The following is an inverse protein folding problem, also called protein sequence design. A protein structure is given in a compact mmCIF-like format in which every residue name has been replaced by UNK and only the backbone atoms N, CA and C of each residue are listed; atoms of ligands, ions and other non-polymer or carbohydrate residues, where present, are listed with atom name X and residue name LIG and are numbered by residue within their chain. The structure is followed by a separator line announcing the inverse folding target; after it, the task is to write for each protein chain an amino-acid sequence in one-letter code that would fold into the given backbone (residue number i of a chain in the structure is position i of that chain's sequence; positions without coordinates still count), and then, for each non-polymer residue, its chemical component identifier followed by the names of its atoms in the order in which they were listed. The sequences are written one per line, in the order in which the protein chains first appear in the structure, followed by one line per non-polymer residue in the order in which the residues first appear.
data_IF_480174271372
#
_entry.id   IF_480174271372
#
_cell.length_a   1.000
_cell.length_b   1.000
_cell.length_c   1.000
_cell.angle_alpha   90.00
_cell.angle_beta   90.00
_cell.angle_gamma   90.00
#
_symmetry.space_group_name_H-M   'P 1'
#
loop_
_entity.id
_entity.type
_entity.pdbx_description
1 polymer ?
#
# COMPACT_ATOMS: atom_id res chain seq x y z
N UNK A 1 15.48 1.19 11.55
CA UNK A 1 16.06 0.67 10.37
C UNK A 1 16.08 -1.03 10.02
N UNK A 2 15.97 -1.56 11.29
CA UNK A 2 16.68 -2.82 11.67
C UNK A 2 15.70 -3.81 10.68
N UNK A 3 14.44 -3.54 10.04
CA UNK A 3 13.89 -4.35 9.52
C UNK A 3 14.20 -5.12 7.65
N UNK A 4 14.81 -3.93 7.64
CA UNK A 4 15.09 -3.94 5.77
C UNK A 4 15.72 -4.41 5.65
N UNK A 5 17.20 -5.15 6.21
CA UNK A 5 18.51 -5.21 5.78
C UNK A 5 18.62 -6.61 6.06
N UNK A 6 19.27 -7.82 5.35
CA UNK A 6 19.54 -8.39 5.10
C UNK A 6 21.21 -8.94 5.41
N UNK A 7 21.71 -8.04 4.61
CA UNK A 7 23.13 -8.43 4.88
C UNK A 7 24.12 -7.81 4.67
N UNK A 8 25.63 -7.64 5.63
CA UNK A 8 26.34 -6.33 5.72
C UNK A 8 26.48 -5.74 4.45
N UNK A 9 26.80 -6.74 2.83
CA UNK A 9 27.35 -5.65 1.78
C UNK A 9 25.84 -5.02 1.24
N UNK A 10 24.49 -5.46 1.46
CA UNK A 10 23.39 -4.14 1.13
C UNK A 10 23.69 -3.42 2.07
N UNK A 11 23.92 -3.17 3.17
CA UNK A 11 24.06 -2.45 4.44
C UNK A 11 25.50 -1.06 3.64
N UNK A 12 26.26 -1.97 3.44
CA UNK A 12 27.66 -1.49 2.81
C UNK A 12 27.13 -0.38 1.55
N UNK A 13 27.00 -1.34 0.59
CA UNK A 13 26.37 -0.51 -0.66
C UNK A 13 25.22 0.51 -0.62
N UNK A 14 24.26 0.11 0.79
CA UNK A 14 23.13 1.46 0.01
C UNK A 14 23.56 2.63 0.79
N UNK A 15 24.86 2.40 1.88
CA UNK A 15 24.90 3.88 2.29
C UNK A 15 26.64 4.33 1.40
N UNK A 16 27.06 3.65 0.69
CA UNK A 16 27.83 3.77 -0.17
C UNK A 16 27.23 4.41 -1.34
N UNK A 17 26.20 3.55 -1.94
CA UNK A 17 25.43 4.70 -3.00
C UNK A 17 24.75 6.09 -2.33
N UNK A 18 24.19 6.03 -1.20
CA UNK A 18 23.59 6.87 -0.84
C UNK A 18 24.54 8.50 -0.48
N UNK A 19 26.30 7.83 -0.18
CA UNK A 19 27.63 8.71 0.00
C UNK A 19 27.47 9.38 -1.58
N UNK A 20 27.52 8.76 -2.02
CA UNK A 20 28.49 8.64 -4.00
C UNK A 20 27.58 9.69 -4.70
N UNK A 21 25.88 9.29 -4.39
CA UNK A 21 25.18 9.77 -5.43
C UNK A 21 24.92 11.57 -4.32
N UNK A 22 24.99 11.77 -3.43
CA UNK A 22 25.18 12.96 -2.72
C UNK A 22 26.29 13.99 -2.92
N UNK A 23 27.30 12.69 -2.21
CA UNK A 23 29.03 13.65 -1.97
C UNK A 23 29.67 14.40 -3.29
N UNK A 24 29.17 12.77 -4.26
CA UNK A 24 29.91 13.24 -5.85
C UNK A 24 29.46 14.17 -6.71
N UNK A 25 28.45 14.62 -6.88
CA UNK A 25 27.43 15.79 -7.39
C UNK A 25 28.08 16.91 -6.56
N UNK A 26 28.01 16.99 -4.88
CA UNK A 26 28.03 18.09 -4.44
C UNK A 26 29.59 18.55 -3.99
N UNK A 27 30.23 17.59 -4.47
CA UNK A 27 31.92 18.26 -4.28
C UNK A 27 32.05 18.55 -6.10
N UNK A 28 31.95 17.61 -7.36
CA UNK A 28 31.84 18.33 -8.24
C UNK A 28 31.39 19.85 -8.88
N UNK A 29 30.41 19.87 -8.00
CA UNK A 29 29.69 21.16 -8.01
C UNK A 29 30.46 22.11 -7.67
N UNK A 30 30.74 22.01 -6.20
CA UNK A 30 31.61 22.82 -5.08
C UNK A 30 33.31 23.36 -6.01
N UNK A 31 33.41 22.19 -6.71
CA UNK A 31 34.80 22.36 -7.30
C UNK A 31 34.44 23.04 -8.67
N UNK A 32 33.42 23.27 -9.65
CA UNK A 32 33.41 23.73 -10.79
C UNK A 32 32.47 25.10 -10.38
N UNK A 33 32.31 25.31 -9.16
CA UNK A 33 31.76 26.71 -8.47
C UNK A 33 32.89 27.40 -8.34
N UNK A 34 34.08 27.27 -7.33
CA UNK A 34 35.54 27.31 -7.00
C UNK A 34 36.08 27.37 -8.34
N UNK A 35 35.84 27.14 -9.07
CA UNK A 35 36.90 27.23 -10.83
C UNK A 35 36.42 28.00 -11.27
N UNK A 36 34.95 28.30 -11.49
CA UNK A 36 33.85 29.27 -11.93
C UNK A 36 34.43 31.02 -11.27
N UNK A 37 34.61 30.94 -10.26
CA UNK A 37 35.21 32.28 -9.77
C UNK A 37 36.46 32.64 -9.71
N UNK A 38 37.09 31.77 -9.47
CA UNK A 38 38.90 31.89 -10.11
C UNK A 38 38.90 31.96 -11.28
N UNK A 39 38.00 31.99 -12.32
CA UNK A 39 38.21 32.00 -13.54
C UNK A 39 39.68 31.26 -14.08
N UNK A 40 39.47 30.10 -13.21
CA UNK A 40 41.55 29.12 -13.76
C UNK A 40 40.78 27.99 -14.97
N UNK A 41 41.33 28.18 -16.28
CA UNK A 41 40.34 27.71 -17.05
C UNK A 41 42.54 26.35 -17.01
N UNK A 42 42.02 25.51 -16.57
CA UNK A 42 42.79 24.30 -16.38
C UNK A 42 42.81 23.87 -17.91
N UNK A 43 44.12 23.25 -18.71
CA UNK A 43 44.34 22.61 -20.15
C UNK A 43 44.22 21.28 -19.76
N UNK A 44 44.12 20.16 -18.83
CA UNK A 44 44.00 19.32 -18.44
C UNK A 44 43.04 18.58 -17.89
N UNK A 45 42.20 17.78 -18.44
CA UNK A 45 40.87 16.88 -18.35
C UNK A 45 40.93 15.73 -17.04
N UNK A 46 41.81 15.74 -16.41
CA UNK A 46 42.55 14.68 -15.01
C UNK A 46 41.15 14.63 -14.04
N UNK A 47 40.92 15.74 -13.82
CA UNK A 47 40.12 16.33 -12.79
C UNK A 47 38.46 15.77 -13.14
N UNK A 48 38.35 16.03 -14.26
CA UNK A 48 36.84 15.71 -15.00
C UNK A 48 36.83 14.29 -14.90
N UNK A 49 38.17 13.40 -15.38
CA UNK A 49 38.02 11.73 -15.07
C UNK A 49 38.07 11.15 -14.47
N UNK A 50 38.91 11.74 -12.71
CA UNK A 50 38.64 11.12 -11.55
C UNK A 50 36.75 11.28 -11.24
N UNK A 51 36.60 12.51 -11.31
CA UNK A 51 35.10 12.60 -10.95
C UNK A 51 34.33 11.73 -12.07
N UNK A 52 34.00 11.62 -12.67
CA UNK A 52 33.65 10.44 -13.71
C UNK A 52 33.44 9.21 -13.23
N UNK A 53 34.90 8.93 -13.25
CA UNK A 53 35.31 7.53 -12.42
C UNK A 53 34.79 6.98 -11.19
N UNK A 54 34.86 8.22 -10.13
CA UNK A 54 34.47 7.69 -9.09
C UNK A 54 32.63 7.90 -9.23
N UNK A 55 32.02 8.64 -9.53
CA UNK A 55 30.78 8.24 -10.39
C UNK A 55 29.64 7.13 -10.67
N UNK A 56 31.34 6.45 -11.59
CA UNK A 56 30.73 5.02 -12.50
C UNK A 56 30.73 4.31 -11.43
N UNK A 57 31.78 4.26 -9.91
CA UNK A 57 31.84 3.45 -8.90
C UNK A 57 30.15 4.06 -8.56
N UNK A 58 29.46 4.76 -7.75
CA UNK A 58 28.50 5.27 -7.30
C UNK A 58 27.40 3.96 -8.03
N UNK A 59 27.48 4.29 -9.27
CA UNK A 59 26.41 2.78 -10.39
C UNK A 59 26.68 1.77 -9.82
N UNK A 60 27.97 0.96 -10.01
CA UNK A 60 28.39 -0.17 -9.89
C UNK A 60 27.69 -0.51 -8.47
N UNK A 61 27.96 0.59 -7.47
CA UNK A 61 27.30 0.45 -6.24
C UNK A 61 25.84 -0.21 -6.26
N UNK A 62 25.25 1.36 -7.16
CA UNK A 62 23.76 0.97 -6.88
C UNK A 62 23.24 -0.05 -7.87
N UNK A 63 24.03 -0.62 -8.83
CA UNK A 63 23.55 -1.61 -9.54
C UNK A 63 23.68 -3.36 -8.81
N UNK A 64 25.07 -3.61 -8.22
CA UNK A 64 24.66 -4.22 -6.46
C UNK A 64 23.82 -4.99 -5.83
N UNK A 65 24.02 -2.92 -5.69
CA UNK A 65 23.01 -3.54 -4.50
C UNK A 65 21.30 -3.70 -4.81
N UNK A 66 20.91 -2.92 -6.39
CA UNK A 66 19.96 -3.52 -6.60
C UNK A 66 19.31 -5.02 -7.26
N UNK A 67 20.15 -5.73 -7.46
CA UNK A 67 20.51 -7.04 -7.83
C UNK A 67 20.99 -7.77 -5.96
N UNK A 68 21.12 -7.15 -5.15
CA UNK A 68 21.28 -8.27 -4.25
C UNK A 68 19.72 -8.05 -3.49
N UNK A 69 19.09 -6.97 -3.64
CA UNK A 69 17.57 -6.85 -3.32
C UNK A 69 17.09 -7.87 -4.36
N UNK A 70 16.75 -7.64 -5.13
CA UNK A 70 16.11 -8.13 -6.73
C UNK A 70 16.67 -9.77 -6.18
N UNK A 71 17.86 -10.15 -5.86
CA UNK A 71 17.93 -11.80 -5.66
C UNK A 71 16.88 -11.96 -4.34
N UNK A 72 16.96 -11.24 -3.25
CA UNK A 72 16.19 -11.18 -1.91
C UNK A 72 14.54 -11.39 -2.40
N UNK A 73 13.92 -10.80 -3.04
CA UNK A 73 12.58 -11.13 -3.65
C UNK A 73 12.18 -11.65 -4.98
N UNK A 74 13.22 -12.58 -4.86
CA UNK A 74 13.17 -13.45 -6.59
C UNK A 74 12.15 -14.53 -5.93
N UNK A 75 12.32 -15.12 -5.46
CA UNK A 75 11.21 -16.43 -5.38
C UNK A 75 9.82 -16.38 -3.89
N UNK A 76 8.79 -16.64 -4.32
CA UNK A 76 7.70 -16.28 -3.35
C UNK A 76 7.48 -17.62 -3.37
N UNK A 77 7.05 -18.09 -1.94
CA UNK A 77 6.77 -19.16 -1.61
C UNK A 77 6.17 -19.48 -0.86
N UNK A 78 4.81 -20.65 -0.30
CA UNK A 78 4.69 -21.29 1.28
C UNK A 78 4.55 -22.43 1.51
N UNK A 79 4.45 -21.93 3.07
CA UNK A 79 4.92 -23.47 4.30
C UNK A 79 3.58 -24.38 3.50
N UNK A 80 3.80 -25.83 4.04
CA UNK A 80 3.12 -26.33 3.72
C UNK A 80 1.50 -25.83 4.44
N UNK A 81 0.33 -27.00 4.19
CA UNK A 81 -0.92 -26.59 5.38
C UNK A 81 -1.15 -26.81 6.53
N UNK A 82 -1.02 -25.63 7.22
CA UNK A 82 -0.94 -25.87 9.05
C UNK A 82 -2.53 -26.05 9.28
N UNK A 83 -2.83 -27.33 9.51
CA UNK A 83 -4.27 -27.71 10.35
C UNK A 83 -4.33 -27.39 11.54
N UNK A 84 -5.28 -26.43 11.57
CA UNK A 84 -5.97 -26.10 13.04
C UNK A 84 -6.95 -27.07 13.39
N UNK A 85 -6.83 -27.44 14.68
CA UNK A 85 -7.79 -28.22 15.36
C UNK A 85 -8.86 -27.28 15.37
N UNK A 86 -10.58 -27.82 15.02
CA UNK A 86 -11.32 -26.91 14.91
C UNK A 86 -12.60 -28.29 15.96
N UNK A 87 -13.36 -27.61 16.91
CA UNK A 87 -14.12 -27.59 16.97
C UNK A 87 -15.33 -27.88 16.22
N UNK A 88 -16.40 -29.02 15.88
CA UNK A 88 -17.18 -28.95 14.87
C UNK A 88 -18.45 -28.24 15.38
N UNK A 89 -19.08 -27.45 14.67
CA UNK A 89 -20.35 -26.09 15.42
C UNK A 89 -21.45 -27.37 15.26
N UNK A 90 -21.93 -27.43 16.59
CA UNK A 90 -23.26 -28.47 16.38
C UNK A 90 -24.53 -27.45 15.54
N UNK A 91 -24.55 -27.07 15.50
CA UNK A 91 -25.77 -26.09 14.45
C UNK A 91 -25.00 -26.03 13.29
N UNK A 92 -24.15 -26.51 12.39
CA UNK A 92 -23.87 -26.23 11.45
C UNK A 92 -23.67 -24.75 10.85
N UNK A 93 -23.28 -24.16 11.79
CA UNK A 93 -22.56 -22.62 11.81
C UNK A 93 -21.67 -22.11 12.77
N UNK A 94 -20.54 -22.03 11.44
CA UNK A 94 -19.63 -21.13 12.24
C UNK A 94 -19.28 -19.68 11.99
N UNK A 95 -18.77 -18.76 13.08
CA UNK A 95 -18.58 -17.44 13.34
C UNK A 95 -17.48 -17.29 13.05
N UNK A 96 -16.95 -16.52 12.63
CA UNK A 96 -15.19 -15.85 12.17
C UNK A 96 -15.60 -14.61 12.77
N UNK A 97 -14.39 -14.21 13.85
CA UNK A 97 -14.25 -12.98 14.49
C UNK A 97 -12.94 -12.88 14.63
N UNK A 98 -12.74 -11.48 15.10
CA UNK A 98 -11.17 -11.30 15.36
C UNK A 98 -11.40 -10.67 16.79
N UNK A 99 -10.98 -11.15 17.73
CA UNK A 99 -11.05 -10.89 19.36
C UNK A 99 -9.43 -9.91 19.90
N UNK A 100 -8.83 -9.85 19.05
CA UNK A 100 -7.55 -9.07 19.18
C UNK A 100 -8.61 -7.60 18.54
N UNK A 101 -7.70 -6.68 19.76
CA UNK A 101 -8.03 -4.90 18.78
C UNK A 101 -7.79 -4.74 17.89
N UNK A 102 -7.66 -3.81 17.04
CA UNK A 102 -7.00 -3.48 15.51
C UNK A 102 -5.94 -2.79 16.13
N UNK A 103 -4.73 -3.49 15.07
CA UNK A 103 -3.03 -2.87 15.14
C UNK A 103 -3.33 -1.51 15.30
N UNK A 104 -2.70 -0.50 16.08
CA UNK A 104 -2.26 0.63 16.16
C UNK A 104 -0.87 1.42 16.02
N UNK A 105 -0.68 1.98 15.19
CA UNK A 105 0.32 2.55 15.92
C UNK A 105 0.85 2.77 17.12
N UNK A 106 1.79 1.76 17.69
CA UNK A 106 2.55 2.33 18.91
C UNK A 106 3.06 3.33 19.19
N UNK A 107 3.23 4.55 18.32
CA UNK A 107 4.55 5.36 18.66
C UNK A 107 5.81 5.39 19.28
N UNK A 108 6.18 4.00 19.00
CA UNK A 108 7.38 3.51 18.97
C UNK A 108 8.66 4.58 18.67
N UNK A 109 8.47 5.25 17.58
CA UNK A 109 9.31 5.60 16.43
C UNK A 109 9.15 6.99 16.01
N UNK A 110 10.04 8.03 16.80
CA UNK A 110 9.60 9.22 17.14
C UNK A 110 9.26 10.51 15.95
N UNK A 111 9.64 9.90 14.49
CA UNK A 111 9.74 9.99 13.08
C UNK A 111 8.50 10.22 12.63
N UNK A 112 7.73 8.92 13.00
CA UNK A 112 6.31 8.68 12.31
C UNK A 112 5.44 9.39 13.29
N UNK A 113 4.70 10.19 12.71
CA UNK A 113 3.33 10.80 13.18
C UNK A 113 2.09 10.09 12.34
N UNK A 114 2.04 8.91 12.72
CA UNK A 114 0.80 8.49 11.86
C UNK A 114 -0.19 7.51 13.17
N UNK A 115 -1.27 8.15 12.52
CA UNK A 115 -2.73 7.46 13.47
C UNK A 115 -3.63 6.12 12.56
N UNK A 116 -2.87 5.75 11.85
CA UNK A 116 -3.63 4.78 11.03
C UNK A 116 -3.41 3.66 11.42
N UNK A 117 -4.78 2.69 11.27
CA UNK A 117 -5.06 1.35 11.77
C UNK A 117 -4.52 0.26 10.79
N UNK A 118 -4.01 -0.98 11.39
CA UNK A 118 -3.97 -1.73 10.57
C UNK A 118 -2.13 -2.33 10.26
N UNK A 119 -1.46 -1.45 11.41
CA UNK A 119 -0.10 -2.18 11.05
C UNK A 119 0.74 -1.36 12.78
N UNK A 120 1.56 -2.12 13.17
CA UNK A 120 2.85 -1.58 14.58
C UNK A 120 3.73 -1.87 14.10
N UNK A 121 4.52 -1.17 14.17
CA UNK A 121 6.40 -1.32 14.06
C UNK A 121 7.25 -0.73 15.60
N UNK A 122 7.09 -1.49 16.17
CA UNK A 122 8.95 -1.65 17.07
C UNK A 122 9.68 -1.97 17.10
N UNK A 123 11.23 -1.87 18.15
CA UNK A 123 12.07 -2.29 17.81
C UNK A 123 12.47 -3.57 17.77
N UNK A 124 11.65 -4.49 17.93
CA UNK A 124 11.84 -6.13 18.04
C UNK A 124 10.49 -6.51 17.28
N UNK A 125 9.56 -6.12 17.12
CA UNK A 125 8.92 -6.78 16.00
C UNK A 125 7.66 -5.64 15.03
N UNK A 126 7.26 -6.38 14.16
CA UNK A 126 6.81 -5.51 12.88
C UNK A 126 5.17 -6.74 13.28
N UNK A 127 4.62 -5.86 13.22
CA UNK A 127 2.66 -6.13 13.30
C UNK A 127 1.98 -5.70 11.91
N UNK A 128 1.19 -6.18 11.08
CA UNK A 128 0.30 -5.71 10.10
C UNK A 128 -0.25 -6.90 9.91
N UNK A 129 -1.85 -6.53 9.47
CA UNK A 129 -3.23 -6.86 8.79
C UNK A 129 -2.82 -7.54 7.89
N UNK A 130 -1.42 -8.35 6.76
CA UNK A 130 -2.01 -8.97 5.37
C UNK A 130 -2.42 -10.76 5.80
N UNK A 131 -3.96 -10.70 5.94
CA UNK A 131 -4.61 -11.59 6.29
C UNK A 131 -5.16 -12.26 4.97
N UNK A 132 -5.27 -12.65 4.32
CA UNK A 132 -6.31 -13.22 3.24
C UNK A 132 -6.91 -14.58 3.59
N UNK A 133 -8.86 -14.40 3.87
CA UNK A 133 -9.66 -15.23 4.19
C UNK A 133 -9.99 -15.58 2.81
N UNK A 134 -9.66 -17.36 2.75
CA UNK A 134 -10.50 -17.73 1.42
C UNK A 134 -11.87 -18.82 2.18
N UNK A 135 -12.93 -18.87 1.29
CA UNK A 135 -13.75 -19.96 1.92
C UNK A 135 -13.97 -20.98 0.82
N UNK A 136 -13.68 -21.98 0.52
CA UNK A 136 -14.03 -23.13 -0.19
C UNK A 136 -14.96 -24.54 0.30
N UNK A 137 -15.10 -25.05 -0.64
CA UNK A 137 -16.34 -26.14 -0.70
C UNK A 137 -15.11 -27.26 0.21
N UNK A 138 -15.74 -27.69 1.48
CA UNK A 138 -14.95 -29.06 1.83
C UNK A 138 -15.56 -30.36 1.45
N UNK A 139 -14.60 -31.57 0.81
CA UNK A 139 -15.04 -32.92 0.14
C UNK A 139 -15.91 -33.32 1.33
N UNK A 140 -16.03 -33.27 2.31
CA UNK A 140 -16.56 -33.69 3.63
C UNK A 140 -17.48 -33.33 4.35
N UNK A 141 -18.29 -33.76 5.35
CA UNK A 141 -19.50 -32.96 5.56
C UNK A 141 -19.15 -32.37 7.21
N UNK A 142 -17.43 -32.05 7.25
CA UNK A 142 -17.48 -30.89 8.33
C UNK A 142 -16.27 -30.12 7.82
N UNK A 143 -16.17 -29.16 8.66
CA UNK A 143 -15.05 -27.63 8.48
C UNK A 143 -13.95 -28.35 8.76
N UNK A 144 -12.99 -27.70 7.69
CA UNK A 144 -11.89 -27.87 7.63
C UNK A 144 -10.85 -26.77 7.53
N UNK A 145 -10.22 -26.11 9.02
CA UNK A 145 -9.21 -25.00 8.67
C UNK A 145 -7.81 -24.91 8.41
N UNK A 146 -7.08 -24.75 7.21
CA UNK A 146 -5.96 -24.39 6.78
C UNK A 146 -5.58 -23.24 7.18
N UNK A 147 -4.10 -23.24 7.43
CA UNK A 147 -3.32 -22.17 7.42
C UNK A 147 -2.30 -22.03 7.14
N UNK A 148 -1.51 -21.01 5.65
CA UNK A 148 -0.88 -21.39 4.59
C UNK A 148 0.18 -19.30 5.36
N UNK A 149 1.52 -19.81 5.50
CA UNK A 149 2.31 -18.50 5.91
C UNK A 149 3.31 -18.47 4.20
N UNK A 150 3.29 -17.57 4.01
CA UNK A 150 3.90 -17.24 2.69
C UNK A 150 5.08 -15.92 2.74
N UNK A 151 5.89 -16.14 1.98
CA UNK A 151 7.06 -14.87 2.34
C UNK A 151 8.24 -15.12 0.70
N UNK A 152 8.43 -14.13 0.62
CA UNK A 152 9.53 -13.94 -0.66
C UNK A 152 10.78 -13.89 0.04
N UNK A 153 11.41 -14.84 -0.58
CA UNK A 153 13.14 -15.17 -0.30
C UNK A 153 13.95 -15.55 -1.62
N UNK A 154 15.67 -16.10 -0.96
CA UNK A 154 16.31 -16.03 -2.51
C UNK A 154 16.20 -17.01 -2.90
N UNK A 155 15.44 -18.23 -2.28
CA UNK A 155 15.57 -19.52 -2.28
C UNK A 155 13.97 -19.82 -2.31
N UNK A 156 13.89 -21.00 -2.56
CA UNK A 156 12.37 -21.69 -1.87
C UNK A 156 12.36 -21.95 -0.76
N UNK A 157 13.85 -22.98 -0.20
CA UNK A 157 13.59 -23.15 1.64
C UNK A 157 14.15 -21.77 2.10
N UNK A 158 14.69 -20.42 1.68
CA UNK A 158 14.67 -19.02 2.39
C UNK A 158 12.78 -18.66 2.58
N UNK A 159 12.77 -19.01 1.42
CA UNK A 159 11.01 -18.14 1.42
C UNK A 159 10.34 -18.84 2.67
N UNK A 160 10.40 -20.50 2.40
CA UNK A 160 9.69 -21.50 3.82
C UNK A 160 10.15 -20.98 4.88
N UNK A 161 11.03 -20.84 5.05
CA UNK A 161 11.73 -20.81 6.50
C UNK A 161 11.23 -19.28 6.97
N UNK A 162 11.69 -18.41 6.42
CA UNK A 162 11.20 -17.18 6.72
C UNK A 162 9.46 -17.11 6.66
N UNK A 163 8.47 -17.48 5.89
CA UNK A 163 6.94 -17.80 6.40
C UNK A 163 6.81 -18.56 7.13
N UNK A 164 7.31 -19.59 8.06
CA UNK A 164 7.26 -20.42 9.00
C UNK A 164 7.19 -19.71 9.97
N UNK A 165 8.49 -18.51 10.34
CA UNK A 165 8.69 -17.78 11.50
C UNK A 165 7.78 -16.69 11.46
N UNK A 166 6.98 -16.66 10.79
CA UNK A 166 5.92 -15.57 11.26
C UNK A 166 4.51 -15.51 12.16
N UNK A 167 4.65 -14.89 13.24
CA UNK A 167 3.40 -15.24 14.08
C UNK A 167 2.30 -15.08 13.98
N UNK A 168 1.30 -16.26 13.93
CA UNK A 168 -0.42 -15.32 13.79
C UNK A 168 -1.25 -16.43 14.84
N UNK A 169 -1.95 -16.15 15.29
CA UNK A 169 -2.79 -16.49 16.41
C UNK A 169 -3.94 -17.08 15.69
N UNK A 170 -4.30 -17.99 15.84
CA UNK A 170 -5.75 -18.52 15.28
C UNK A 170 -6.21 -19.37 16.41
N UNK A 171 -7.33 -19.34 16.50
CA UNK A 171 -7.98 -20.86 17.90
C UNK A 171 -9.57 -20.76 17.43
N UNK A 172 -10.03 -21.78 17.56
CA UNK A 172 -11.35 -22.51 17.51
C UNK A 172 -11.63 -23.05 18.80
N UNK A 173 -13.29 -22.02 19.29
CA UNK A 173 -14.08 -22.41 20.49
C UNK A 173 -15.39 -22.80 20.17
N UNK A 174 -16.17 -23.78 19.92
CA UNK A 174 -17.20 -24.58 19.76
C UNK A 174 -17.63 -24.09 18.48
N UNK A 175 -18.59 -22.86 17.83
CA UNK A 175 -18.81 -21.96 17.07
C UNK A 175 -18.10 -20.94 16.40
N UNK A 176 -17.12 -20.43 16.85
CA UNK A 176 -16.51 -19.60 16.84
C UNK A 176 -14.92 -19.65 16.36
N UNK A 177 -14.84 -19.20 15.06
CA UNK A 177 -13.12 -18.98 14.49
C UNK A 177 -12.78 -17.64 14.69
N UNK A 178 -11.65 -17.77 15.98
CA UNK A 178 -11.20 -16.80 16.25
C UNK A 178 -9.52 -16.57 15.56
N UNK A 179 -9.73 -15.43 14.82
CA UNK A 179 -8.73 -14.69 14.38
C UNK A 179 -7.86 -13.79 14.69
N UNK A 180 -6.53 -13.61 14.66
CA UNK A 180 -5.68 -12.77 14.98
C UNK A 180 -5.70 -11.69 14.37
N UNK A 181 -5.38 -10.49 14.76
CA UNK A 181 -5.58 -9.19 14.51
C UNK A 181 -4.86 -8.59 13.43
N UNK A 182 -3.52 -9.32 13.56
CA UNK A 182 -1.99 -8.83 12.62
C UNK A 182 -1.05 -10.11 12.78
N UNK A 183 -0.34 -10.28 11.50
CA UNK A 183 0.73 -11.28 11.50
C UNK A 183 1.91 -10.19 12.21
N UNK A 184 2.67 -11.22 12.97
CA UNK A 184 4.07 -10.55 13.77
C UNK A 184 5.24 -10.93 13.05
N UNK A 185 5.86 -10.29 12.53
CA UNK A 185 7.44 -10.60 12.07
C UNK A 185 8.31 -10.25 13.43
N UNK A 186 9.45 -10.85 13.26
CA UNK A 186 10.11 -10.76 14.04
C UNK A 186 11.27 -9.93 13.36
N UNK A 187 12.23 -9.08 14.33
CA UNK A 187 13.36 -8.53 13.91
C UNK A 187 14.62 -9.35 12.97
N UNK A 188 14.68 -10.41 13.33
CA UNK A 188 15.37 -11.47 12.65
C UNK A 188 14.73 -12.13 11.41
N UNK A 189 13.59 -12.00 10.77
CA UNK A 189 13.23 -12.61 9.85
C UNK A 189 13.07 -11.54 8.50
N UNK A 190 13.19 -10.32 9.00
CA UNK A 190 13.11 -8.71 8.22
C UNK A 190 11.92 -9.29 7.59
N UNK A 191 11.32 -8.05 7.19
CA UNK A 191 10.16 -7.53 6.08
C UNK A 191 10.56 -7.99 4.67
N UNK A 192 9.67 -9.19 3.80
CA UNK A 192 9.65 -9.66 2.77
C UNK A 192 8.73 -9.62 2.38
N UNK A 193 7.32 -9.47 2.45
CA UNK A 193 6.10 -9.20 1.87
C UNK A 193 5.49 -10.56 2.27
N UNK A 194 5.78 -11.00 3.51
CA UNK A 194 4.86 -12.13 4.24
C UNK A 194 3.14 -11.72 4.13
N UNK A 195 3.03 -13.12 4.32
CA UNK A 195 1.52 -12.71 4.52
C UNK A 195 0.84 -14.03 5.14
N UNK A 196 -0.62 -13.99 5.91
CA UNK A 196 -1.16 -15.45 5.83
C UNK A 196 -2.38 -15.63 5.02
N UNK A 197 -2.87 -16.64 4.68
CA UNK A 197 -3.79 -17.07 4.02
C UNK A 197 -4.42 -17.81 5.30
N UNK A 198 -5.79 -18.06 5.64
CA UNK A 198 -6.85 -18.77 6.01
C UNK A 198 -7.23 -19.26 5.27
N UNK A 199 -7.50 -20.86 4.95
CA UNK A 199 -8.60 -21.56 4.08
C UNK A 199 -9.55 -22.02 4.97
N UNK A 200 -10.70 -21.75 4.60
CA UNK A 200 -11.92 -22.54 5.29
C UNK A 200 -12.84 -23.59 4.56
N UNK A 201 -12.31 -24.72 4.58
CA UNK A 201 -13.78 -25.68 3.98
C UNK A 201 -14.53 -25.93 4.44
N UNK A 202 -15.64 -25.42 3.70
CA UNK A 202 -17.30 -25.95 4.58
C UNK A 202 -18.07 -26.61 3.66
N UNK A 203 -18.60 -27.30 4.32
CA UNK A 203 -19.10 -28.69 3.70
C UNK A 203 -20.67 -27.95 3.36
N UNK A 204 -21.21 -28.39 2.21
CA UNK A 204 -22.25 -27.77 1.62
C UNK A 204 -23.70 -27.65 2.25
N UNK A 205 -24.32 -26.39 2.20
CA UNK A 205 -25.43 -25.96 2.96
C UNK A 205 -25.26 -26.17 4.45
N UNK A 206 -23.99 -26.27 4.70
CA UNK A 206 -23.86 -25.18 6.24
C UNK A 206 -23.67 -23.71 6.35
N UNK A 207 -23.52 -23.31 7.24
CA UNK A 207 -23.70 -21.32 7.28
C UNK A 207 -22.40 -21.12 7.50
N UNK A 208 -21.62 -20.23 7.34
CA UNK A 208 -20.77 -19.02 7.97
C UNK A 208 -20.96 -17.93 8.20
N UNK A 209 -20.17 -16.98 9.16
CA UNK A 209 -21.04 -15.76 9.31
C UNK A 209 -19.61 -15.03 9.61
N UNK A 210 -19.62 -13.66 9.03
CA UNK A 210 -18.25 -12.79 9.51
C UNK A 210 -18.75 -11.91 10.27
N UNK A 211 -18.04 -11.64 11.42
CA UNK A 211 -18.44 -10.20 12.02
C UNK A 211 -17.64 -9.24 11.74
N UNK A 212 -18.50 -8.20 11.73
CA UNK A 212 -17.66 -6.48 11.61
C UNK A 212 -16.49 -6.75 11.66
N UNK A 213 -15.34 -7.13 13.01
CA UNK A 213 -14.30 -6.98 13.22
C UNK A 213 -13.45 -7.70 12.30
N UNK A 214 -13.68 -8.56 11.58
CA UNK A 214 -12.76 -8.93 10.51
C UNK A 214 -12.92 -8.32 9.62
N UNK A 215 -13.88 -7.29 8.87
CA UNK A 215 -14.06 -6.49 7.93
C UNK A 215 -12.92 -5.16 8.26
N UNK A 216 -13.56 -4.63 9.71
CA UNK A 216 -12.57 -3.56 10.43
C UNK A 216 -11.10 -4.08 10.59
N UNK A 217 -10.66 -5.41 10.81
CA UNK A 217 -9.34 -5.91 11.10
C UNK A 217 -8.34 -5.70 9.64
N UNK A 218 -9.18 -6.49 9.12
CA UNK A 218 -8.54 -7.06 7.71
C UNK A 218 -8.22 -5.35 6.56
N UNK A 219 -7.12 -4.71 6.36
CA UNK A 219 -7.57 -3.47 5.58
C UNK A 219 -7.24 -4.35 3.88
N UNK A 220 -8.12 -4.06 2.86
CA UNK A 220 -7.57 -4.34 2.20
C UNK A 220 -6.70 -4.08 0.96
N UNK A 221 -5.58 -2.96 1.80
CA UNK A 221 -3.98 -3.26 0.86
C UNK A 221 -3.03 -3.90 1.26
N UNK A 222 -3.73 -5.06 1.36
CA UNK A 222 -2.40 -6.30 1.07
C UNK A 222 -1.67 -5.83 -0.07
N UNK A 223 -0.57 -6.16 0.41
CA UNK A 223 1.13 -6.05 -0.62
C UNK A 223 0.74 -7.20 -1.29
N UNK A 224 0.39 -7.03 -2.29
CA UNK A 224 0.11 -7.93 -3.48
C UNK A 224 1.64 -8.06 -4.52
N UNK A 225 1.99 -8.86 -4.25
CA UNK A 225 3.17 -9.04 -6.34
C UNK A 225 2.04 -9.50 -7.07
N UNK A 226 1.57 -9.50 -7.65
CA UNK A 226 0.23 -9.53 -9.25
C UNK A 226 1.89 -10.28 -9.60
N UNK A 227 2.12 -11.99 -9.79
CA UNK A 227 2.86 -12.18 -10.61
C UNK A 227 1.73 -12.56 -12.00
N UNK A 228 2.21 -11.81 -12.85
CA UNK A 228 1.46 -11.92 -14.42
C UNK A 228 2.10 -12.92 -14.65
N UNK A 229 1.74 -14.32 -14.49
CA UNK A 229 1.69 -15.52 -15.29
C UNK A 229 2.04 -15.46 -16.84
N UNK A 230 3.47 -15.25 -16.91
CA UNK A 230 4.23 -15.37 -18.25
C UNK A 230 3.83 -17.18 -18.51
N UNK A 231 3.32 -17.44 -19.75
CA UNK A 231 2.64 -18.72 -20.04
C UNK A 231 3.67 -19.81 -19.87
N UNK A 232 4.79 -19.82 -19.78
CA UNK A 232 5.59 -20.69 -19.96
C UNK A 232 6.75 -21.45 -18.61
N UNK A 233 6.40 -22.07 -17.88
CA UNK A 233 6.88 -22.88 -16.86
C UNK A 233 6.40 -23.89 -16.68
N UNK A 234 6.46 -25.27 -16.75
CA UNK A 234 5.70 -26.06 -16.41
C UNK A 234 6.31 -26.27 -15.49
N UNK A 235 5.76 -26.31 -14.10
CA UNK A 235 5.89 -27.10 -12.59
C UNK A 235 4.59 -26.94 -11.91
N UNK A 236 3.46 -28.23 -12.23
CA UNK A 236 2.77 -28.89 -11.47
C UNK A 236 2.37 -28.21 -10.15
N UNK A 237 2.19 -27.04 -10.17
CA UNK A 237 1.19 -26.27 -8.86
C UNK A 237 0.00 -25.02 -9.84
N UNK A 238 -0.96 -25.49 -10.37
CA UNK A 238 -2.63 -24.84 -10.84
C UNK A 238 -2.99 -24.20 -9.41
N UNK A 239 -1.65 -22.84 -8.77
CA UNK A 239 -2.63 -22.31 -7.75
C UNK A 239 -3.29 -21.18 -8.03
N UNK A 240 -4.96 -21.55 -8.49
CA UNK A 240 -5.38 -20.39 -8.70
C UNK A 240 -6.09 -19.54 -7.44
N UNK A 241 -4.77 -19.04 -7.02
CA UNK A 241 -4.89 -18.55 -5.68
C UNK A 241 -4.33 -17.13 -6.05
N UNK A 242 -3.86 -16.50 -6.66
CA UNK A 242 -3.70 -15.33 -7.72
C UNK A 242 -4.65 -14.70 -8.39
N UNK A 243 -5.89 -14.94 -8.39
CA UNK A 243 -7.00 -14.73 -8.79
C UNK A 243 -8.16 -14.23 -8.34
N UNK A 244 -7.77 -14.42 -6.88
CA UNK A 244 -8.87 -14.29 -5.80
C UNK A 244 -9.51 -12.70 -5.62
N UNK A 245 -10.75 -12.58 -6.71
CA UNK A 245 -11.03 -11.00 -6.80
C UNK A 245 -11.10 -10.98 -4.50
N UNK A 246 -11.91 -9.06 -4.53
CA UNK A 246 -11.52 -8.90 -3.29
C UNK A 246 -12.83 -9.34 -2.29
N UNK A 247 -12.42 -9.93 -1.03
CA UNK A 247 -13.39 -10.10 -0.24
C UNK A 247 -14.56 -8.87 0.11
N UNK A 248 -15.14 -9.59 -0.44
CA UNK A 248 -16.57 -8.66 -1.10
C UNK A 248 -17.86 -9.20 0.26
N UNK A 249 -17.75 -9.54 0.82
CA UNK A 249 -18.41 -10.29 2.28
C UNK A 249 -19.12 -8.83 2.88
N UNK A 250 -20.38 -8.84 3.48
CA UNK A 250 -20.64 -7.70 3.68
C UNK A 250 -20.65 -8.90 5.57
N UNK A 251 -20.93 -7.80 6.84
CA UNK A 251 -20.40 -8.20 7.72
C UNK A 251 -21.67 -8.71 7.99
N UNK A 252 -21.89 -9.66 9.61
CA UNK A 252 -22.92 -10.14 10.05
C UNK A 252 -23.95 -11.05 9.68
N UNK A 253 -23.78 -11.32 7.91
CA UNK A 253 -24.42 -11.97 7.11
C UNK A 253 -24.39 -13.57 7.03
N UNK A 254 -25.07 -14.23 7.51
CA UNK A 254 -25.15 -16.11 7.32
C UNK A 254 -25.12 -16.42 5.77
N UNK A 255 -23.65 -16.34 5.55
CA UNK A 255 -23.53 -17.38 3.73
C UNK A 255 -23.85 -18.68 4.42
N UNK A 256 -24.11 -19.21 2.99
CA UNK A 256 -24.28 -20.35 2.83
C UNK A 256 -23.75 -21.30 1.65
N UNK A 257 -22.91 -22.31 2.30
CA UNK A 257 -22.04 -23.12 0.62
C UNK A 257 -23.06 -23.89 -0.51
N UNK A 258 -23.13 -23.28 -1.12
CA UNK A 258 -23.70 -23.65 -2.92
C UNK A 258 -22.85 -25.04 -3.01
N UNK A 259 -23.45 -25.70 -4.11
CA UNK A 259 -22.84 -26.97 -4.73
C UNK A 259 -21.59 -26.72 -5.60
N UNK A 260 -21.71 -25.52 -6.13
CA UNK A 260 -20.47 -25.36 -6.86
C UNK A 260 -19.84 -24.43 -6.15
N UNK A 261 -19.64 -24.33 -4.86
CA UNK A 261 -18.63 -24.18 -3.98
C UNK A 261 -18.39 -22.63 -3.87
N UNK A 262 -19.81 -21.87 -4.13
CA UNK A 262 -19.60 -20.74 -4.11
C UNK A 262 -20.49 -20.03 -3.13
N UNK A 263 -20.56 -18.93 -2.29
CA UNK A 263 -20.92 -18.78 -1.14
C UNK A 263 -21.76 -17.57 -1.40
N UNK A 264 -23.17 -18.02 -1.05
CA UNK A 264 -24.11 -17.09 -2.02
C UNK A 264 -24.84 -16.37 -0.30
N UNK A 265 -25.63 -15.56 -0.08
CA UNK A 265 -26.40 -14.80 0.82
C UNK A 265 -27.97 -15.20 1.05
N UNK A 266 -28.42 -15.95 1.65
CA UNK A 266 -30.29 -16.34 1.62
C UNK A 266 -30.86 -15.23 1.44
N UNK A 267 -30.66 -13.98 1.67
CA UNK A 267 -31.23 -12.28 2.55
C UNK A 267 -31.14 -11.98 1.06
N UNK A 268 -29.99 -12.02 0.12
CA UNK A 268 -30.23 -11.35 -1.35
C UNK A 268 -29.94 -12.55 -1.64
N UNK A 269 -31.27 -13.17 -2.66
CA UNK A 269 -30.86 -14.09 -3.67
C UNK A 269 -30.15 -13.70 -4.42
N UNK A 270 -29.02 -13.77 -5.07
CA UNK A 270 -28.26 -13.54 -6.27
C UNK A 270 -29.33 -14.28 -7.60
N UNK A 271 -29.26 -13.23 -8.13
CA UNK A 271 -29.86 -13.64 -10.00
C UNK A 271 -28.93 -14.54 -10.72
N UNK A 272 -28.95 -15.74 -10.59
CA UNK A 272 -28.73 -16.10 -11.75
C UNK A 272 -28.38 -15.96 -12.95
N UNK A 273 -27.07 -15.26 -13.15
CA UNK A 273 -26.66 -14.33 -14.15
C UNK A 273 -26.56 -15.27 -15.22
N UNK A 274 -27.77 -15.82 -16.28
CA UNK A 274 -27.56 -16.28 -17.56
C UNK A 274 -26.39 -15.59 -18.74
N UNK A 275 -25.70 -16.07 -18.22
CA UNK A 275 -24.51 -16.10 -19.08
C UNK A 275 -24.46 -15.15 -20.71
N UNK A 276 -24.78 -14.12 -19.72
CA UNK A 276 -24.88 -13.01 -21.18
C UNK A 276 -23.94 -12.39 -20.63
N UNK A 277 -22.34 -12.21 -20.60
CA UNK A 277 -21.48 -10.80 -20.39
C UNK A 277 -21.16 -10.20 -22.31
N UNK A 278 -22.55 -9.50 -22.00
CA UNK A 278 -22.70 -8.28 -22.98
C UNK A 278 -22.03 -7.10 -22.15
N UNK A 279 -20.53 -6.74 -22.31
CA UNK A 279 -20.43 -5.67 -21.91
C UNK A 279 -21.33 -4.51 -22.46
N UNK A 280 -21.89 -4.17 -21.45
CA UNK A 280 -22.95 -3.21 -21.73
C UNK A 280 -21.67 -2.02 -22.31
N UNK A 281 -21.56 -1.37 -23.15
CA UNK A 281 -20.65 -0.39 -23.60
C UNK A 281 -20.94 0.40 -23.04
N UNK A 282 -20.75 1.45 -22.32
CA UNK A 282 -21.10 2.40 -22.01
C UNK A 282 -20.38 3.49 -22.27
N UNK A 283 -20.12 3.74 -23.61
CA UNK A 283 -19.64 4.67 -24.63
C UNK A 283 -20.74 5.65 -24.61
N UNK A 284 -21.98 5.49 -24.33
CA UNK A 284 -23.13 6.92 -24.38
C UNK A 284 -22.90 7.66 -23.39
N UNK A 285 -22.64 7.01 -22.15
CA UNK A 285 -22.46 8.09 -20.87
C UNK A 285 -21.14 8.60 -20.86
N UNK A 286 -20.30 8.16 -21.30
CA UNK A 286 -18.95 8.67 -21.37
C UNK A 286 -18.96 9.67 -22.46
N UNK A 287 -19.34 9.34 -22.94
CA UNK A 287 -19.64 10.56 -24.65
C UNK A 287 -20.71 12.02 -24.28
N UNK A 288 -21.92 11.74 -23.57
CA UNK A 288 -22.89 12.20 -22.27
C UNK A 288 -21.76 13.39 -21.55
N UNK A 289 -21.09 12.72 -20.92
CA UNK A 289 -20.46 13.32 -19.42
C UNK A 289 -19.17 14.35 -20.17
N UNK A 290 -18.48 13.97 -21.52
CA UNK A 290 -17.45 14.75 -22.25
C UNK A 290 -18.11 15.74 -22.85
N UNK A 291 -19.36 15.98 -23.15
CA UNK A 291 -20.07 16.79 -23.86
C UNK A 291 -20.69 17.95 -22.58
N UNK A 292 -21.07 17.32 -21.74
CA UNK A 292 -21.08 18.04 -20.36
C UNK A 292 -20.13 18.96 -20.00
N UNK A 293 -19.06 18.20 -20.11
CA UNK A 293 -17.63 18.70 -19.33
C UNK A 293 -17.33 20.21 -20.41
N UNK A 294 -17.51 19.52 -21.70
CA UNK A 294 -17.05 20.73 -22.57
C UNK A 294 -18.22 21.98 -22.49
N UNK A 295 -19.49 21.59 -22.49
CA UNK A 295 -20.36 22.85 -22.27
C UNK A 295 -20.13 23.79 -20.94
N UNK A 296 -19.45 23.00 -19.86
CA UNK A 296 -19.51 23.54 -18.70
C UNK A 296 -17.91 24.62 -19.12
N UNK A 297 -17.09 23.70 -19.26
CA UNK A 297 -15.98 24.94 -20.10
C UNK A 297 -15.64 25.96 -20.58
N UNK A 298 -17.03 25.84 -21.59
CA UNK A 298 -17.39 27.08 -22.12
C UNK A 298 -17.96 27.72 -21.45
N UNK A 299 -19.08 27.31 -20.76
CA UNK A 299 -19.55 28.54 -19.62
C UNK A 299 -18.70 29.46 -18.69
N UNK A 300 -17.71 28.63 -18.13
CA UNK A 300 -16.48 29.11 -17.45
C UNK A 300 -15.75 30.06 -18.41
N UNK A 301 -15.81 29.94 -19.01
CA UNK A 301 -14.68 30.89 -20.26
C UNK A 301 -15.75 31.77 -20.71
N UNK A 302 -16.61 31.50 -20.95
CA UNK A 302 -17.74 33.26 -20.93
C UNK A 302 -17.77 34.23 -19.41
N UNK A 303 -18.29 33.26 -18.73
CA UNK A 303 -17.85 33.78 -17.29
C UNK A 303 -16.72 35.02 -17.53
N UNK A 304 -15.72 34.53 -17.30
CA UNK A 304 -14.26 34.69 -17.15
C UNK A 304 -13.99 36.10 -18.20
N UNK A 305 -14.87 35.90 -19.46
CA UNK A 305 -14.73 36.75 -20.64
C UNK A 305 -15.88 38.19 -19.84
N UNK A 306 -16.42 37.91 -19.44
CA UNK A 306 -17.50 38.58 -18.50
C UNK A 306 -17.45 39.43 -17.22
N UNK A 307 -16.48 38.88 -16.79
CA UNK A 307 -16.05 38.90 -15.05
C UNK A 307 -14.50 40.07 -15.64
N UNK A 308 -13.53 39.96 -16.89
CA UNK A 308 -12.80 40.38 -17.47
C UNK A 308 -13.25 41.61 -18.11
N UNK A 309 -14.29 42.13 -18.70
CA UNK A 309 -14.89 43.21 -19.06
C UNK A 309 -14.88 44.00 -18.14
N UNK A 310 -16.13 43.35 -17.33
CA UNK A 310 -16.48 43.84 -16.17
C UNK A 310 -15.54 44.64 -15.53
N UNK A 311 -14.44 44.56 -14.88
CA UNK A 311 -13.05 44.53 -14.92
C UNK A 311 -12.62 45.88 -15.39
N UNK A 312 -12.70 45.79 -16.91
CA UNK A 312 -12.03 46.69 -17.67
C UNK A 312 -13.27 47.89 -17.16
N UNK A 313 -14.05 47.87 -17.18
CA UNK A 313 -15.45 48.96 -17.40
C UNK A 313 -15.46 49.48 -16.12
N UNK A 314 -15.14 48.91 -14.75
CA UNK A 314 -14.98 49.61 -13.89
C UNK A 314 -13.71 50.43 -13.42
N UNK A 315 -12.71 49.86 -14.13
CA UNK A 315 -11.17 50.62 -14.46
C UNK A 315 -11.65 52.17 -14.82
N UNK A 316 -12.64 51.89 -16.36
CA UNK A 316 -12.99 52.72 -16.69
C UNK A 316 -13.52 54.10 -16.11
N UNK A 317 -14.41 53.78 -15.09
CA UNK A 317 -14.98 54.99 -14.55
C UNK A 317 -14.30 55.79 -13.18
N UNK A 318 -13.35 54.82 -12.79
CA UNK A 318 -12.34 55.61 -11.71
C UNK A 318 -11.03 56.81 -12.14
N UNK A 319 -11.31 57.21 -13.60
CA UNK A 319 -10.25 58.24 -13.97
C UNK A 319 -10.93 59.25 -14.44
N UNK A 320 -11.19 60.18 -13.81
CA UNK A 320 -11.35 62.01 -13.85
C UNK A 320 -11.18 62.84 -12.66
N UNK A 321 -10.46 63.02 -11.95
CA UNK A 321 -9.84 64.37 -11.85
C UNK A 321 -8.90 64.54 -11.19
N UNK A 322 -7.97 65.60 -11.58
CA UNK A 322 -6.66 66.09 -11.74
C UNK A 322 -6.50 67.18 -10.55
N UNK A 323 -5.64 67.86 -9.93
CA UNK A 323 -5.39 69.13 -9.49
C UNK A 323 -4.97 69.30 -8.04
N UNK A 324 -3.74 69.15 -7.75
CA UNK A 324 -2.83 70.41 -7.25
C UNK A 324 -2.94 71.15 -5.34
N UNK A 325 -2.28 70.43 -4.72
CA UNK A 325 -1.33 71.46 -3.42
C UNK A 325 -1.97 71.61 -2.62
N UNK A 326 -1.29 71.97 -1.63
CA UNK A 326 -1.19 71.99 -0.10
C UNK A 326 -1.76 72.11 0.95
N UNK A 327 -0.98 72.22 1.84
CA UNK A 327 -1.04 72.47 3.40
C UNK A 327 -1.86 71.38 4.33
N UNK A 328 -1.08 70.97 5.56
CA UNK A 328 -1.17 71.18 6.85
C UNK A 328 -2.53 70.64 7.40
N UNK A 329 -2.38 70.10 8.62
CA UNK A 329 -1.64 70.27 9.83
C UNK A 329 -1.73 68.91 10.63
N UNK A 330 -0.99 68.44 11.51
CA UNK A 330 -0.60 67.59 12.69
C UNK A 330 -1.28 66.72 13.30
N UNK A 331 -0.91 65.64 13.98
CA UNK A 331 -0.44 64.82 15.28
C UNK A 331 -1.77 64.37 15.70
N UNK A 332 -1.70 62.87 15.83
CA UNK A 332 -0.97 62.50 17.92
C UNK A 332 -0.85 61.10 17.43
N UNK A 333 0.23 60.48 17.79
CA UNK A 333 0.45 59.64 18.62
C UNK A 333 0.55 58.11 18.88
N UNK A 334 1.33 56.77 18.30
CA UNK A 334 1.38 55.72 19.25
C UNK A 334 1.97 56.14 20.29
N UNK A 335 1.96 54.94 21.48
CA UNK A 335 2.69 53.62 21.38
C UNK A 335 1.64 51.99 21.48
N UNK A 336 2.75 51.35 20.77
CA UNK A 336 3.18 50.26 21.75
C UNK A 336 2.41 50.02 22.96
N UNK A 337 1.85 48.82 23.51
CA UNK A 337 2.61 47.82 24.03
C UNK A 337 1.58 46.28 24.17
N UNK A 338 2.21 44.75 23.66
CA UNK A 338 2.23 43.79 24.33
C UNK A 338 1.27 43.27 25.36
N UNK A 339 -0.10 42.43 25.04
CA UNK A 339 0.51 41.18 26.02
C UNK A 339 -1.30 40.77 26.20
N UNK A 340 -1.65 39.37 25.69
CA UNK A 340 -2.49 37.97 25.69
C UNK A 340 -3.52 37.88 24.55
N UNK A 341 -3.02 36.76 23.80
CA UNK A 341 -3.30 35.62 23.88
C UNK A 341 -1.96 35.04 22.56
#
# INVERSE_FOLDING_TARGET
MAFLWTSNIQKLSAWGTLLFFITVPVVAFMTWLIRRIVQVRSRNSHLSWIFGGLWVVGWVCAVVFAASIAKDVRVYERTDAIDVPISQPSKGRMIVRVNEPQVRYSGSMWWIHDDNAGWDITDDSLRYNNVKIRVGKSDDSLFHVHVFKYSTGSSLSDAQNRAARTLFNISSQDTILNLGSALTIDRRSKFRGQGVIVQIEMPVGKRINFNESVLDSYNPWVVRKEVRGGQYWGRRWRSDWDYDDFFNLEADVDYVMGKDGVLFNPLKPTKKDNGDYRYENNDDDRKNRKKELQDQLKQIEQQEKQDSVQKNSENKKGGTKQGDVASVDRIAYSPFTTLLN
#
